data_IF_589037043671
#
_entry.id   IF_589037043671
#
_cell.length_a   1.000
_cell.length_b   1.000
_cell.length_c   1.000
_cell.angle_alpha   90.00
_cell.angle_beta   90.00
_cell.angle_gamma   90.00
#
_symmetry.space_group_name_H-M   'P 1'
#
loop_
_entity.id
_entity.type
_entity.pdbx_description
1 polymer ?
#
# COMPACT_ATOMS: atom_id res chain seq x y z
N UNK A 1 -14.12 7.42 12.93
CA UNK A 1 -15.44 7.34 12.29
C UNK A 1 -16.25 6.24 12.18
N UNK A 2 -16.84 5.78 12.98
CA UNK A 2 -17.97 4.49 13.01
C UNK A 2 -18.71 5.25 14.01
N UNK A 3 -20.04 5.23 13.05
CA UNK A 3 -21.28 5.59 13.55
C UNK A 3 -22.05 4.65 14.27
N UNK A 4 -22.44 5.18 15.60
CA UNK A 4 -23.27 3.80 16.60
C UNK A 4 -24.25 3.17 16.03
N UNK A 5 -24.76 3.37 14.37
CA UNK A 5 -25.55 2.92 13.69
C UNK A 5 -25.20 1.94 12.75
N UNK A 6 -23.89 1.71 13.19
CA UNK A 6 -23.10 0.31 12.09
C UNK A 6 -22.90 -0.39 12.56
N UNK A 7 -23.39 -0.51 13.81
CA UNK A 7 -23.77 -1.98 14.28
C UNK A 7 -24.69 -2.79 14.05
N UNK A 8 -26.13 -1.89 13.17
CA UNK A 8 -27.14 -2.34 12.97
C UNK A 8 -27.29 -2.60 11.49
N UNK A 9 -26.65 -1.75 10.87
CA UNK A 9 -26.21 -2.21 9.54
C UNK A 9 -24.70 -3.27 8.98
N UNK A 10 -24.49 -3.43 10.08
CA UNK A 10 -23.05 -4.27 9.23
C UNK A 10 -23.59 -5.26 10.50
N UNK A 11 -24.07 -6.23 10.84
CA UNK A 11 -24.18 -7.74 11.58
C UNK A 11 -22.84 -8.12 11.73
N UNK A 12 -22.79 -8.45 9.88
CA UNK A 12 -21.08 -9.48 9.79
C UNK A 12 -20.43 -9.02 8.35
N UNK A 13 -19.47 -8.92 8.68
CA UNK A 13 -18.17 -8.94 7.07
C UNK A 13 -18.81 -9.21 6.16
N UNK A 14 -19.37 -10.51 6.04
CA UNK A 14 -19.96 -11.16 5.13
C UNK A 14 -21.33 -10.41 4.28
N UNK A 15 -22.15 -9.87 4.85
CA UNK A 15 -23.45 -8.64 4.73
C UNK A 15 -22.80 -7.67 4.16
N UNK A 16 -21.77 -6.86 4.98
CA UNK A 16 -21.26 -5.89 4.23
C UNK A 16 -20.85 -5.90 3.06
N UNK A 17 -20.05 -7.05 2.89
CA UNK A 17 -19.47 -7.27 1.11
C UNK A 17 -20.46 -7.77 0.27
N UNK A 18 -21.38 -8.32 0.82
CA UNK A 18 -22.46 -8.71 -0.77
C UNK A 18 -23.39 -7.22 -0.17
N UNK A 19 -23.62 -6.49 0.56
CA UNK A 19 -24.46 -5.35 0.04
C UNK A 19 -23.32 -4.43 -0.45
N UNK A 20 -22.11 -4.06 -0.31
CA UNK A 20 -21.20 -3.62 -1.26
C UNK A 20 -21.48 -3.80 -2.78
N UNK A 21 -21.33 -4.82 -2.91
CA UNK A 21 -20.91 -5.52 -4.36
C UNK A 21 -22.67 -5.93 -5.30
N UNK A 22 -23.37 -5.64 -3.78
CA UNK A 22 -24.51 -5.35 -4.62
C UNK A 22 -25.34 -3.69 -4.86
N UNK A 23 -24.73 -2.84 -3.87
CA UNK A 23 -25.37 -1.73 -4.19
C UNK A 23 -24.74 -0.53 -4.84
N UNK A 24 -23.30 -0.88 -4.61
CA UNK A 24 -22.06 -0.55 -5.30
C UNK A 24 -21.18 -0.77 -6.83
N UNK A 25 -21.42 -1.72 -6.77
CA UNK A 25 -20.60 -2.63 -7.60
C UNK A 25 -19.31 -3.74 -7.41
N UNK A 26 -18.75 -4.40 -8.27
CA UNK A 26 -17.75 -5.06 -7.63
C UNK A 26 -16.03 -4.11 -7.94
N UNK A 27 -16.29 -2.98 -8.68
CA UNK A 27 -15.34 -2.12 -9.05
C UNK A 27 -15.04 -1.44 -7.49
N UNK A 28 -16.27 -0.67 -7.44
CA UNK A 28 -15.69 0.14 -5.74
C UNK A 28 -15.16 -0.61 -4.56
N UNK A 29 -14.86 -1.62 -4.66
CA UNK A 29 -13.84 -2.80 -3.72
C UNK A 29 -12.50 -2.27 -4.20
N UNK A 30 -12.29 -1.90 -5.72
CA UNK A 30 -10.74 -1.52 -6.28
C UNK A 30 -10.77 0.05 -6.16
N UNK A 31 -12.08 0.90 -6.13
CA UNK A 31 -11.34 2.42 -6.16
C UNK A 31 -10.61 3.09 -5.19
N UNK A 32 -10.78 1.94 -3.86
CA UNK A 32 -9.62 2.86 -3.16
C UNK A 32 -7.83 1.59 -3.07
N UNK A 33 -7.57 1.18 -3.89
CA UNK A 33 -6.52 0.46 -4.45
C UNK A 33 -5.32 1.03 -5.10
N UNK A 34 -6.14 1.65 -6.29
CA UNK A 34 -5.18 2.70 -6.92
C UNK A 34 -4.42 3.84 -5.91
N UNK A 35 -5.22 4.46 -4.96
CA UNK A 35 -4.39 5.50 -3.89
C UNK A 35 -3.05 4.80 -2.86
N UNK A 36 -4.18 3.90 -2.65
CA UNK A 36 -2.85 2.94 -1.91
C UNK A 36 -1.94 2.45 -2.55
N UNK A 37 -1.77 1.76 -3.53
CA UNK A 37 -0.65 1.23 -4.49
C UNK A 37 0.15 2.59 -5.07
N UNK A 38 -0.33 3.64 -5.37
CA UNK A 38 0.52 4.85 -5.55
C UNK A 38 1.51 5.24 -4.17
N UNK A 39 0.53 5.34 -3.42
CA UNK A 39 1.44 5.71 -2.19
C UNK A 39 2.52 4.70 -1.85
N UNK A 40 2.66 3.45 -1.87
CA UNK A 40 3.45 2.14 -2.13
C UNK A 40 4.32 2.12 -3.06
N UNK A 41 4.30 2.63 -4.17
CA UNK A 41 5.08 2.60 -5.13
C UNK A 41 5.95 3.84 -5.39
N UNK A 42 5.35 5.12 -4.67
CA UNK A 42 6.41 6.20 -4.32
C UNK A 42 7.31 6.07 -3.24
N UNK A 43 6.66 5.57 -2.06
CA UNK A 43 7.68 5.56 -0.75
C UNK A 43 8.65 4.39 -1.44
N UNK A 44 8.54 3.06 -1.88
CA UNK A 44 9.00 2.18 -2.32
C UNK A 44 10.34 2.29 -3.12
N UNK A 45 9.80 3.10 -4.34
CA UNK A 45 10.86 3.95 -5.54
C UNK A 45 11.86 4.95 -4.65
N UNK A 46 11.26 5.49 -3.85
CA UNK A 46 12.48 6.35 -2.99
C UNK A 46 13.62 5.46 -2.15
N UNK A 47 12.37 4.65 -1.54
CA UNK A 47 13.74 3.56 -0.55
C UNK A 47 15.20 3.14 -1.54
N UNK A 48 14.38 2.42 -3.02
CA UNK A 48 15.36 1.67 -3.84
C UNK A 48 15.98 2.58 -4.52
N UNK A 49 15.97 3.83 -4.87
CA UNK A 49 16.97 4.86 -5.47
C UNK A 49 17.70 5.31 -4.38
N UNK A 50 17.47 5.62 -3.25
CA UNK A 50 18.41 6.08 -1.89
C UNK A 50 19.17 4.71 -1.63
N UNK A 51 19.39 3.43 -1.84
CA UNK A 51 19.81 2.57 -1.60
C UNK A 51 20.64 2.67 -2.75
N UNK A 52 20.77 2.72 -3.69
CA UNK A 52 21.13 2.67 -5.04
C UNK A 52 22.35 3.78 -4.69
N UNK A 53 21.90 4.83 -4.78
CA UNK A 53 22.91 5.99 -4.79
C UNK A 53 23.98 5.46 -3.36
N UNK A 54 23.31 5.37 -2.42
CA UNK A 54 24.25 4.66 -1.15
C UNK A 54 25.30 3.64 -1.62
N UNK A 55 24.77 2.39 -2.43
CA UNK A 55 25.91 1.55 -2.83
C UNK A 55 26.64 2.38 -3.62
N UNK A 56 26.29 2.82 -5.10
CA UNK A 56 27.16 3.66 -6.34
C UNK A 56 28.39 4.35 -4.58
N UNK A 57 27.77 5.25 -4.23
CA UNK A 57 28.99 6.32 -2.98
C UNK A 57 30.00 5.08 -2.50
N UNK A 58 29.24 4.05 -2.05
CA UNK A 58 30.21 2.99 -1.28
C UNK A 58 31.22 2.06 -1.79
N UNK A 59 30.78 1.80 -3.28
CA UNK A 59 31.46 1.45 -4.13
C UNK A 59 33.01 2.48 -4.79
N UNK A 60 32.63 3.30 -4.79
CA UNK A 60 33.31 4.64 -4.86
C UNK A 60 34.17 4.79 -3.63
N UNK A 61 34.14 4.80 -2.56
CA UNK A 61 34.79 4.88 -1.08
C UNK A 61 35.80 3.64 -1.05
N UNK A 62 35.44 2.82 -1.31
CA UNK A 62 35.57 1.56 -1.30
C UNK A 62 35.66 0.31 -2.24
N UNK A 63 36.73 0.77 -3.75
CA UNK A 63 36.68 0.03 -4.89
C UNK A 63 37.27 -1.42 -4.45
N UNK A 64 38.07 -1.97 -3.23
CA UNK A 64 38.35 -2.97 -2.99
C UNK A 64 37.11 -4.09 -2.35
N UNK A 65 36.05 -3.99 -2.26
CA UNK A 65 34.91 -4.67 -1.42
C UNK A 65 35.52 -5.36 -0.59
N UNK A 66 36.87 -5.34 0.08
CA UNK A 66 37.70 -5.60 0.97
C UNK A 66 37.29 -6.24 2.39
N UNK A 67 35.80 -5.66 2.47
CA UNK A 67 35.04 -5.86 3.77
C UNK A 67 33.47 -6.29 3.68
N UNK A 68 33.46 -7.18 2.39
CA UNK A 68 32.08 -8.27 2.27
C UNK A 68 32.82 -9.61 2.24
#
# INVERSE_FOLDING_TARGET
MQSLEASKHYKNSIVCATRIVKDEGIFTLWSGAMPRLARLIMSGGIVFTMYEKAMDGLDILDPERKYL
#
